data_IF_483485359907
#
_entry.id   IF_483485359907
#
_cell.length_a   1.000
_cell.length_b   1.000
_cell.length_c   1.000
_cell.angle_alpha   90.00
_cell.angle_beta   90.00
_cell.angle_gamma   90.00
#
_symmetry.space_group_name_H-M   'P 1'
#
loop_
_entity.id
_entity.type
_entity.pdbx_description
1 polymer ?
#
# COMPACT_ATOMS: atom_id res chain seq x y z
N UNK A 1 -23.88 32.06 10.93
CA UNK A 1 -24.45 32.38 10.09
C UNK A 1 -23.02 32.69 8.94
N UNK A 2 -21.91 33.53 9.20
CA UNK A 2 -20.92 33.89 8.21
C UNK A 2 -19.98 32.61 7.45
N UNK A 3 -20.03 31.38 8.43
CA UNK A 3 -19.10 30.34 8.11
C UNK A 3 -19.53 29.50 7.24
N UNK A 4 -21.13 29.21 7.72
CA UNK A 4 -21.54 28.45 6.93
C UNK A 4 -21.90 28.84 5.10
N UNK A 5 -21.59 30.41 5.13
CA UNK A 5 -21.48 30.85 3.97
C UNK A 5 -20.50 31.23 2.59
N UNK A 6 -19.30 30.66 3.60
CA UNK A 6 -17.88 30.78 3.16
C UNK A 6 -17.84 29.39 2.63
N UNK A 7 -18.31 28.39 3.51
CA UNK A 7 -18.11 26.71 3.15
C UNK A 7 -18.72 26.53 1.69
N UNK A 8 -20.09 27.26 1.48
CA UNK A 8 -20.53 27.05 0.25
C UNK A 8 -20.26 28.27 -0.78
N UNK A 9 -19.61 29.25 -0.68
CA UNK A 9 -18.93 29.92 -1.97
C UNK A 9 -17.45 29.00 -2.33
N UNK A 10 -16.87 28.70 -0.97
CA UNK A 10 -15.87 27.68 -1.05
C UNK A 10 -15.81 26.08 -2.30
N UNK A 11 -17.02 25.54 -1.96
CA UNK A 11 -17.61 24.50 -2.66
C UNK A 11 -17.82 24.96 -4.41
N UNK A 12 -18.61 26.03 -4.18
CA UNK A 12 -18.99 26.72 -5.84
C UNK A 12 -17.82 27.14 -6.50
N UNK A 13 -16.92 27.56 -5.84
CA UNK A 13 -15.72 27.72 -6.35
C UNK A 13 -15.00 26.46 -7.25
N UNK A 14 -15.17 25.32 -6.42
CA UNK A 14 -14.49 24.58 -7.32
C UNK A 14 -15.35 23.52 -7.98
N UNK A 15 -16.92 23.93 -8.25
CA UNK A 15 -17.24 22.91 -9.20
C UNK A 15 -17.18 23.89 -10.77
N UNK A 16 -17.17 25.33 -10.45
CA UNK A 16 -17.13 26.29 -12.14
C UNK A 16 -15.49 26.06 -12.22
N UNK A 17 -14.35 25.63 -11.64
CA UNK A 17 -13.45 25.08 -12.66
C UNK A 17 -13.30 24.09 -12.97
N UNK A 18 -14.46 23.12 -13.23
CA UNK A 18 -14.48 22.16 -13.59
C UNK A 18 -15.77 22.38 -15.19
N UNK A 19 -16.18 23.22 -15.80
CA UNK A 19 -17.19 23.24 -16.38
C UNK A 19 -16.12 24.28 -17.44
N UNK A 20 -15.04 24.00 -17.91
CA UNK A 20 -14.31 24.38 -19.08
C UNK A 20 -14.35 23.45 -19.73
N UNK A 21 -15.58 23.21 -21.26
CA UNK A 21 -15.77 22.43 -21.63
C UNK A 21 -14.49 22.00 -23.20
N UNK A 22 -14.16 20.87 -22.91
CA UNK A 22 -13.35 20.52 -24.05
C UNK A 22 -13.71 19.58 -25.05
N UNK A 23 -13.22 19.48 -26.53
CA UNK A 23 -13.86 19.01 -27.58
C UNK A 23 -13.73 17.50 -27.89
N UNK A 24 -15.68 17.41 -28.11
CA UNK A 24 -15.88 15.63 -28.73
C UNK A 24 -14.88 15.70 -29.89
N UNK A 25 -14.48 13.77 -29.28
CA UNK A 25 -13.17 13.58 -29.84
C UNK A 25 -14.45 12.81 -31.08
N UNK A 26 -14.54 12.95 -32.53
CA UNK A 26 -15.05 12.10 -33.43
C UNK A 26 -14.79 10.92 -33.09
N UNK A 27 -15.47 9.94 -33.49
CA UNK A 27 -15.99 8.21 -33.10
C UNK A 27 -14.88 7.70 -34.38
N UNK A 28 -14.04 7.11 -33.93
CA UNK A 28 -12.89 6.24 -35.23
C UNK A 28 -13.38 4.81 -34.60
N UNK A 29 -13.62 4.20 -34.92
CA UNK A 29 -13.78 2.69 -34.86
C UNK A 29 -12.53 1.67 -34.77
N UNK A 30 -12.38 1.20 -33.51
CA UNK A 30 -10.92 0.54 -33.40
C UNK A 30 -11.27 -0.09 -32.17
N UNK A 31 -10.72 -2.06 -32.70
CA UNK A 31 -11.07 -3.07 -31.80
C UNK A 31 -10.91 -3.17 -30.54
N UNK A 32 -11.31 -3.79 -29.62
CA UNK A 32 -11.28 -4.23 -28.52
C UNK A 32 -10.08 -5.11 -28.02
N UNK A 33 -9.23 -4.74 -27.73
CA UNK A 33 -8.31 -5.51 -26.70
C UNK A 33 -8.44 -4.84 -25.74
N UNK A 34 -8.21 -5.82 -24.37
CA UNK A 34 -8.67 -5.51 -23.23
C UNK A 34 -6.93 -4.58 -22.47
N UNK A 35 -7.09 -3.33 -22.00
CA UNK A 35 -6.45 -2.93 -21.62
C UNK A 35 -6.21 -3.24 -20.38
N UNK A 36 -4.94 -3.36 -20.03
CA UNK A 36 -4.29 -3.70 -18.19
C UNK A 36 -4.09 -2.29 -17.72
N UNK A 37 -5.19 -2.46 -16.91
CA UNK A 37 -5.24 -1.34 -15.35
C UNK A 37 -3.94 -1.28 -15.43
N UNK A 38 -2.81 -1.84 -15.54
CA UNK A 38 -1.39 -1.79 -15.10
C UNK A 38 -1.14 -0.76 -16.04
N UNK A 39 -0.47 0.48 -15.54
CA UNK A 39 0.71 1.62 -16.38
C UNK A 39 1.73 1.11 -16.90
N UNK A 40 2.50 1.41 -17.81
CA UNK A 40 3.24 1.06 -18.55
C UNK A 40 3.52 -0.67 -18.29
N UNK A 41 3.12 -1.60 -18.66
CA UNK A 41 3.40 -3.16 -18.10
C UNK A 41 4.41 -3.81 -19.24
N UNK A 42 4.84 -4.95 -18.10
CA UNK A 42 6.09 -5.77 -18.60
C UNK A 42 5.84 -5.89 -20.41
N UNK A 43 6.93 -5.70 -20.80
CA UNK A 43 7.10 -6.62 -22.36
C UNK A 43 7.69 -7.32 -22.53
N UNK A 44 7.27 -8.59 -23.63
CA UNK A 44 8.81 -9.87 -23.43
C UNK A 44 10.21 -9.58 -23.44
N UNK A 45 10.72 -10.28 -22.53
CA UNK A 45 12.25 -9.88 -22.33
C UNK A 45 12.71 -8.82 -21.15
N UNK A 46 11.37 -8.30 -20.95
CA UNK A 46 11.93 -7.69 -19.34
C UNK A 46 12.11 -8.82 -18.19
N UNK A 47 13.15 -8.52 -17.22
CA UNK A 47 13.34 -8.91 -15.73
C UNK A 47 12.72 -8.49 -14.91
N UNK A 48 11.68 -9.15 -14.70
CA UNK A 48 10.35 -8.83 -13.14
C UNK A 48 10.22 -9.64 -12.50
N UNK A 49 10.21 -9.32 -11.16
CA UNK A 49 10.47 -9.65 -10.31
C UNK A 49 8.46 -9.59 -9.77
N UNK A 50 7.98 -10.52 -9.14
CA UNK A 50 6.46 -10.52 -8.82
C UNK A 50 5.81 -10.97 -10.23
N UNK A 51 4.58 -10.78 -9.60
CA UNK A 51 3.33 -10.50 -10.85
C UNK A 51 2.29 -9.24 -11.05
N UNK A 52 2.66 -8.19 -11.56
CA UNK A 52 2.29 -7.46 -11.74
C UNK A 52 1.18 -7.41 -12.74
N UNK A 53 0.95 -8.24 -13.17
CA UNK A 53 -0.61 -8.03 -14.59
C UNK A 53 -1.67 -8.72 -13.90
N UNK A 54 -0.94 -9.74 -12.98
CA UNK A 54 -2.43 -10.39 -12.56
C UNK A 54 -2.66 -10.04 -10.87
N UNK A 55 -1.86 -8.94 -10.67
CA UNK A 55 -1.89 -8.65 -8.76
C UNK A 55 -2.65 -6.76 -9.57
N UNK A 56 -2.27 -6.75 -10.41
CA UNK A 56 -3.41 -5.10 -10.46
C UNK A 56 -4.51 -5.48 -9.94
N UNK A 57 -5.83 -5.92 -9.99
CA UNK A 57 -7.15 -6.21 -9.95
C UNK A 57 -7.30 -5.82 -8.71
N UNK A 58 -6.13 -6.40 -7.36
CA UNK A 58 -6.67 -6.62 -6.05
C UNK A 58 -6.07 -4.95 -5.86
N UNK A 59 -7.33 -4.11 -5.82
CA UNK A 59 -6.88 -2.66 -5.55
C UNK A 59 -8.50 -2.04 -4.51
N UNK A 60 -7.81 -1.42 -3.83
CA UNK A 60 -8.93 -1.16 -2.52
C UNK A 60 -8.36 0.57 -2.77
N UNK A 61 -9.35 1.51 -2.88
CA UNK A 61 -8.72 2.66 -2.36
C UNK A 61 -9.46 3.00 -1.24
N UNK A 62 -8.43 3.86 0.15
CA UNK A 62 -8.67 4.24 1.12
C UNK A 62 -10.15 5.39 1.49
N UNK A 63 -10.12 5.99 0.10
CA UNK A 63 -10.77 7.12 0.45
C UNK A 63 -9.95 8.34 1.20
N UNK A 64 -11.08 9.29 1.92
CA UNK A 64 -10.32 10.47 2.57
C UNK A 64 -10.38 9.92 4.35
N UNK A 65 -9.70 8.83 4.28
CA UNK A 65 -9.56 7.62 5.79
C UNK A 65 -7.79 7.94 5.73
N UNK A 66 -7.86 7.75 6.84
CA UNK A 66 -5.67 7.01 7.22
C UNK A 66 -5.83 5.71 7.50
N UNK A 67 -5.97 4.79 6.48
CA UNK A 67 -6.38 3.39 6.63
C UNK A 67 -5.76 2.52 5.04
N UNK A 68 -4.36 3.37 5.16
CA UNK A 68 -3.48 3.30 3.87
C UNK A 68 -2.91 1.56 4.16
N UNK A 69 -2.89 0.94 5.51
CA UNK A 69 -2.20 0.38 6.09
C UNK A 69 -3.11 -0.89 5.73
N UNK A 70 -4.38 -0.65 6.40
CA UNK A 70 -5.25 -1.26 6.33
C UNK A 70 -5.91 -1.81 4.51
N UNK A 71 -6.09 -1.16 3.72
CA UNK A 71 -6.22 -0.70 2.26
C UNK A 71 -5.05 -1.96 1.92
N UNK A 72 -3.73 -1.77 1.78
CA UNK A 72 -2.56 -2.15 1.58
C UNK A 72 -2.44 -3.73 2.30
N UNK A 73 -3.16 -3.96 3.21
CA UNK A 73 -3.39 -5.14 3.83
C UNK A 73 -4.16 -6.16 3.33
N UNK A 74 -5.54 -5.53 2.71
CA UNK A 74 -6.73 -6.37 2.37
C UNK A 74 -5.97 -6.55 0.44
N UNK A 75 -4.99 -5.66 0.37
CA UNK A 75 -4.77 -5.86 -1.58
C UNK A 75 -3.39 -6.88 -0.94
N UNK A 76 -2.79 -6.77 -0.11
CA UNK A 76 -1.66 -8.20 -0.21
C UNK A 76 -2.57 -9.73 0.41
N UNK A 77 -3.66 -9.46 0.90
CA UNK A 77 -4.12 -11.22 1.34
C UNK A 77 -4.70 -11.13 -0.23
N UNK A 78 -5.27 -10.46 -1.14
CA UNK A 78 -6.00 -10.48 -2.17
C UNK A 78 -4.83 -11.34 -3.41
N UNK A 79 -3.81 -10.32 -3.02
CA UNK A 79 -2.85 -11.71 -4.40
C UNK A 79 -2.10 -12.55 -3.76
N UNK A 80 -2.41 -12.71 -2.35
CA UNK A 80 -2.05 -14.59 -2.37
C UNK A 80 -3.55 -15.12 -2.19
N UNK A 81 -4.45 -14.90 -2.16
CA UNK A 81 -5.94 -16.08 -1.95
C UNK A 81 -6.62 -15.49 -3.07
N UNK A 82 -6.37 -14.95 -3.68
CA UNK A 82 -7.65 -14.54 -5.10
C UNK A 82 -8.69 -13.27 -4.54
N UNK A 83 -9.51 -13.44 -5.31
CA UNK A 83 -10.78 -12.53 -5.74
C UNK A 83 -11.31 -13.03 -4.07
N UNK A 84 -12.08 -14.27 -3.93
CA UNK A 84 -12.80 -14.78 -2.39
C UNK A 84 -12.25 -14.75 -1.50
N UNK A 85 -10.64 -14.35 -1.26
CA UNK A 85 -10.23 -14.37 -0.05
C UNK A 85 -9.92 -12.57 0.36
N UNK A 86 -9.97 -11.81 -0.39
CA UNK A 86 -9.80 -10.56 -0.55
C UNK A 86 -10.62 -9.86 0.53
N UNK A 87 -10.81 -9.41 1.40
CA UNK A 87 -11.60 -8.19 2.49
C UNK A 87 -11.96 -7.25 1.28
N UNK A 88 -13.01 -6.66 1.72
CA UNK A 88 -13.05 -5.54 0.89
C UNK A 88 -13.02 -4.52 1.94
N UNK A 89 -12.80 -3.23 1.71
CA UNK A 89 -12.82 -2.00 2.57
C UNK A 89 -12.92 -2.06 3.93
N UNK A 90 -14.82 -1.79 4.28
CA UNK A 90 -15.03 -2.32 4.96
C UNK A 90 -14.99 -3.31 5.88
N UNK A 91 -15.11 -4.56 5.45
CA UNK A 91 -15.05 -5.70 5.87
C UNK A 91 -13.35 -5.75 7.06
N UNK A 92 -12.22 -4.94 6.22
CA UNK A 92 -11.04 -4.81 6.73
C UNK A 92 -10.71 -3.92 7.66
N UNK A 93 -11.52 -2.90 7.36
CA UNK A 93 -11.94 -2.12 8.74
C UNK A 93 -12.86 -2.66 9.84
N UNK A 94 -13.87 -3.16 9.62
CA UNK A 94 -14.53 -3.72 10.90
C UNK A 94 -13.42 -4.48 11.65
N UNK A 95 -12.64 -5.64 10.74
CA UNK A 95 -11.82 -6.13 11.55
C UNK A 95 -11.23 -5.71 12.13
N UNK A 96 -10.01 -4.09 11.98
CA UNK A 96 -9.41 -3.45 12.57
C UNK A 96 -10.41 -2.87 13.93
N UNK A 97 -11.36 -2.56 14.14
CA UNK A 97 -12.39 -1.77 14.83
C UNK A 97 -12.30 -3.17 15.97
N UNK A 98 -11.76 -4.16 15.39
CA UNK A 98 -12.22 -5.46 16.49
C UNK A 98 -11.17 -5.89 17.16
N UNK A 99 -10.61 -6.31 16.36
CA UNK A 99 -8.54 -6.43 17.04
C UNK A 99 -8.05 -5.54 17.84
N UNK A 100 -7.24 -6.19 18.72
CA UNK A 100 -6.14 -5.57 19.82
C UNK A 100 -5.17 -5.45 19.13
N UNK A 101 -5.10 -3.85 19.25
CA UNK A 101 -3.57 -3.61 18.38
C UNK A 101 -2.20 -4.61 18.76
N UNK A 102 -1.71 -5.15 17.45
CA UNK A 102 -0.31 -5.73 17.97
C UNK A 102 0.94 -5.44 18.32
N UNK A 103 0.94 -3.82 18.60
CA UNK A 103 1.87 -3.47 19.39
C UNK A 103 2.43 -4.15 20.88
N UNK A 104 1.46 -4.31 21.78
CA UNK A 104 1.39 -4.80 22.98
C UNK A 104 2.07 -5.75 23.27
N UNK A 105 1.82 -6.96 22.26
CA UNK A 105 1.81 -8.03 22.37
C UNK A 105 3.36 -8.58 21.67
N UNK A 106 3.95 -7.65 21.34
CA UNK A 106 5.66 -7.46 20.49
C UNK A 106 6.46 -6.83 20.92
N UNK A 107 6.35 -5.90 22.53
CA UNK A 107 6.97 -4.68 22.87
C UNK A 107 8.09 -6.08 24.30
N UNK A 108 8.28 -6.84 23.47
CA UNK A 108 9.55 -8.00 24.41
C UNK A 108 10.45 -8.42 23.11
N UNK A 109 11.18 -7.62 22.65
CA UNK A 109 12.16 -8.29 22.18
C UNK A 109 13.39 -6.67 20.90
N UNK A 110 14.24 -6.55 20.53
CA UNK A 110 15.48 -5.77 20.70
C UNK A 110 15.34 -4.82 19.23
N UNK A 111 14.60 -5.47 18.36
CA UNK A 111 14.41 -4.62 17.33
C UNK A 111 13.40 -3.61 17.32
N UNK A 112 12.06 -4.51 18.14
CA UNK A 112 10.70 -3.88 18.16
C UNK A 112 10.81 -1.87 18.68
N UNK A 113 11.46 -2.33 20.02
CA UNK A 113 11.80 -1.33 20.80
C UNK A 113 11.72 -0.40 20.63
N UNK A 114 12.72 -0.25 19.83
CA UNK A 114 13.47 1.21 19.53
C UNK A 114 12.72 1.49 18.32
N UNK A 115 11.48 1.13 17.21
CA UNK A 115 10.35 1.39 16.39
C UNK A 115 8.80 1.62 17.55
N UNK A 116 9.10 0.91 18.39
CA UNK A 116 7.23 0.83 19.06
C UNK A 116 7.67 2.11 20.12
N UNK A 117 9.37 2.67 20.64
CA UNK A 117 9.27 3.59 21.95
C UNK A 117 9.13 5.10 20.91
N UNK A 118 9.41 5.33 19.34
CA UNK A 118 8.65 5.75 18.91
C UNK A 118 7.24 6.49 18.27
N UNK A 119 6.42 5.47 18.60
CA UNK A 119 5.10 5.37 18.24
C UNK A 119 4.52 5.96 19.93
N UNK A 120 3.35 6.11 19.84
CA UNK A 120 2.48 6.35 21.05
C UNK A 120 1.83 5.31 21.50
N UNK A 121 1.93 4.85 22.04
CA UNK A 121 1.24 3.05 23.00
C UNK A 121 -0.22 3.61 22.34
N UNK A 122 -0.53 2.87 21.53
CA UNK A 122 -2.24 2.93 21.22
C UNK A 122 -2.71 1.88 22.48
N UNK A 123 -3.37 2.30 23.51
CA UNK A 123 -4.56 1.73 24.35
C UNK A 123 -6.07 1.53 23.58
N UNK A 124 -6.16 0.24 22.82
CA UNK A 124 -7.39 -0.53 22.15
C UNK A 124 -7.38 -0.99 20.57
N UNK A 125 -7.77 -1.41 20.18
CA UNK A 125 -7.91 -1.75 18.76
C UNK A 125 -7.28 -1.17 17.81
N UNK A 126 -7.21 -1.76 16.40
CA UNK A 126 -6.15 -1.98 15.53
C UNK A 126 -6.77 -0.16 14.97
N UNK A 127 -7.91 -0.05 14.71
CA UNK A 127 -8.23 1.23 14.36
C UNK A 127 -9.47 1.72 14.88
N UNK A 128 -9.69 3.03 14.99
CA UNK A 128 -10.38 4.01 15.77
C UNK A 128 -11.14 4.71 14.47
N UNK A 129 -12.42 4.40 13.97
CA UNK A 129 -12.71 5.31 13.26
C UNK A 129 -13.83 6.70 13.61
N UNK A 130 -13.67 6.84 14.75
CA UNK A 130 -14.16 8.09 15.15
C UNK A 130 -12.96 8.95 15.16
N UNK A 131 -11.81 8.40 16.08
CA UNK A 131 -10.58 9.82 15.65
C UNK A 131 -10.02 9.41 14.40
N UNK A 132 -10.12 8.15 13.19
CA UNK A 132 -9.61 8.36 12.22
C UNK A 132 -7.74 8.35 12.48
N UNK A 133 -7.52 7.70 13.16
CA UNK A 133 -6.15 8.00 13.89
C UNK A 133 -5.47 7.06 12.80
N UNK A 134 -3.94 6.64 12.57
CA UNK A 134 -3.04 5.87 11.70
C UNK A 134 -3.03 4.12 12.28
N UNK A 135 -3.34 3.79 11.25
CA UNK A 135 -2.69 2.58 11.50
C UNK A 135 -1.04 2.24 11.68
N UNK A 136 -0.81 1.31 12.45
CA UNK A 136 0.67 0.83 12.57
C UNK A 136 0.81 0.26 11.78
N UNK A 137 2.17 0.05 10.86
CA UNK A 137 2.23 -1.16 10.12
C UNK A 137 2.11 -2.57 10.51
N UNK A 138 2.71 -2.46 11.56
CA UNK A 138 2.90 -3.77 12.45
C UNK A 138 1.50 -4.76 13.10
N UNK A 139 0.31 -3.71 12.59
CA UNK A 139 -0.68 -4.21 12.94
C UNK A 139 -1.03 -5.12 12.32
N UNK A 140 -0.93 -4.75 10.46
CA UNK A 140 -0.99 -5.70 9.08
C UNK A 140 -0.79 -7.14 9.49
N UNK A 141 0.43 -7.57 10.20
CA UNK A 141 0.68 -8.91 10.39
C UNK A 141 -0.73 -9.29 11.68
N UNK A 142 -1.51 -8.64 12.41
CA UNK A 142 -2.48 -9.64 13.20
C UNK A 142 -3.66 -10.16 12.33
N UNK A 143 -3.68 -8.53 11.42
CA UNK A 143 -5.16 -9.00 10.43
C UNK A 143 -4.65 -10.12 9.52
N UNK A 144 -3.11 -10.27 8.92
CA UNK A 144 -2.74 -11.20 7.88
C UNK A 144 -2.95 -12.61 8.55
N UNK A 145 -2.58 -12.80 9.61
CA UNK A 145 -3.01 -13.82 11.00
C UNK A 145 -4.01 -14.10 10.88
N UNK A 146 -5.41 -13.60 11.25
CA UNK A 146 -6.39 -13.84 11.04
C UNK A 146 -7.29 -14.22 9.70
N UNK A 147 -6.28 -14.45 8.76
CA UNK A 147 -6.75 -14.79 7.17
C UNK A 147 -5.70 -15.90 6.98
N UNK A 148 -4.89 -16.36 7.60
CA UNK A 148 -4.24 -17.30 7.69
C UNK A 148 -3.11 -17.23 6.86
N UNK A 149 -2.32 -15.94 6.92
CA UNK A 149 -1.23 -15.57 6.09
C UNK A 149 -0.15 -15.10 6.82
N UNK A 150 0.70 -16.12 6.99
CA UNK A 150 1.96 -15.36 7.87
C UNK A 150 2.78 -14.17 7.14
N UNK A 151 3.00 -13.41 7.87
CA UNK A 151 3.78 -12.01 7.87
C UNK A 151 5.10 -12.04 8.76
N UNK A 152 6.17 -11.23 8.02
CA UNK A 152 7.12 -10.95 8.28
C UNK A 152 7.50 -9.55 8.12
N UNK A 153 7.67 -8.43 9.65
CA UNK A 153 8.14 -7.17 8.64
C UNK A 153 9.94 -7.37 8.91
N UNK A 154 10.31 -6.64 7.83
CA UNK A 154 12.10 -6.47 8.03
C UNK A 154 12.12 -4.94 7.87
N UNK A 155 13.26 -4.84 8.27
CA UNK A 155 14.29 -3.06 8.14
C UNK A 155 15.06 -2.86 8.15
N UNK A 156 16.08 -2.28 7.35
CA UNK A 156 17.13 -1.87 7.13
C UNK A 156 17.63 -0.75 7.62
N UNK A 157 18.87 -0.22 7.69
CA UNK A 157 19.82 0.66 7.77
C UNK A 157 19.81 2.23 6.81
N UNK A 158 19.79 2.88 6.46
CA UNK A 158 19.34 4.07 5.84
C UNK A 158 20.78 3.64 4.48
N UNK A 159 21.84 3.33 4.72
CA UNK A 159 23.23 2.96 4.01
C UNK A 159 22.74 1.83 3.33
N UNK A 160 21.84 0.53 3.67
CA UNK A 160 21.72 -0.88 3.30
C UNK A 160 20.71 -0.66 2.09
N UNK A 161 20.50 0.38 1.12
CA UNK A 161 19.58 0.34 0.54
C UNK A 161 19.52 -0.93 -0.57
N UNK A 162 20.53 -1.37 -1.21
CA UNK A 162 21.23 -2.12 -2.19
C UNK A 162 20.35 -3.36 -1.90
N UNK A 163 20.79 -3.84 -0.55
CA UNK A 163 20.52 -5.47 0.42
C UNK A 163 18.80 -4.99 -0.04
N UNK A 164 18.41 -3.96 0.91
CA UNK A 164 17.20 -3.71 0.99
C UNK A 164 16.19 -4.22 -0.50
N UNK A 165 16.40 -3.56 -1.32
CA UNK A 165 15.99 -3.86 -3.32
C UNK A 165 16.40 -5.03 -3.30
N UNK A 166 17.12 -5.79 -3.41
CA UNK A 166 17.59 -7.34 -3.42
C UNK A 166 16.78 -8.54 -2.52
N UNK A 167 16.83 -7.71 -1.34
CA UNK A 167 15.77 -8.63 -0.63
C UNK A 167 14.36 -8.80 -0.72
N UNK A 168 13.64 -7.28 -1.38
CA UNK A 168 12.93 -7.19 -1.84
C UNK A 168 12.14 -7.82 -3.25
N UNK A 169 13.15 -7.74 -3.97
CA UNK A 169 12.81 -8.78 -5.24
C UNK A 169 12.89 -10.12 -5.03
N UNK A 170 13.87 -10.64 -4.18
CA UNK A 170 13.32 -11.87 -4.09
C UNK A 170 12.40 -12.42 -2.63
N UNK A 171 11.84 -11.49 -2.08
CA UNK A 171 10.65 -11.97 -1.82
C UNK A 171 9.10 -11.49 -2.58
N UNK A 172 9.62 -10.97 -3.65
CA UNK A 172 8.29 -11.05 -4.74
C UNK A 172 8.01 -12.15 -5.59
N UNK A 173 9.27 -13.08 -5.41
CA UNK A 173 9.19 -14.53 -5.66
C UNK A 173 8.54 -15.46 -5.28
N UNK A 174 8.44 -14.92 -3.86
CA UNK A 174 7.57 -16.22 -3.06
C UNK A 174 6.35 -15.35 -2.33
N UNK A 175 6.43 -14.02 -1.94
CA UNK A 175 5.67 -13.33 -1.13
C UNK A 175 4.71 -12.68 -1.69
N UNK A 176 3.60 -11.69 -1.14
CA UNK A 176 3.18 -10.19 -1.84
C UNK A 176 3.41 -9.79 -0.52
N UNK A 177 3.74 -8.21 -0.95
CA UNK A 177 4.33 -7.29 0.04
C UNK A 177 3.58 -6.06 -0.24
N UNK A 178 3.95 -5.32 1.12
CA UNK A 178 3.35 -3.87 1.32
C UNK A 178 4.74 -3.13 1.94
N UNK A 179 5.24 -1.35 2.03
CA UNK A 179 6.11 -1.13 2.30
C UNK A 179 5.66 0.24 2.79
N UNK A 180 6.79 0.98 3.63
CA UNK A 180 6.33 1.66 3.98
C UNK A 180 6.93 2.83 3.73
N UNK A 181 6.48 4.47 2.98
CA UNK A 181 6.91 5.53 2.01
C UNK A 181 6.75 6.57 3.16
N UNK A 182 7.35 8.11 2.84
CA UNK A 182 7.45 9.08 2.97
C UNK A 182 6.35 9.54 2.28
N UNK A 183 4.87 10.22 2.23
CA UNK A 183 3.84 10.32 1.55
C UNK A 183 4.45 11.63 0.75
N UNK A 184 5.44 12.71 1.32
CA UNK A 184 5.79 13.58 -0.16
C UNK A 184 6.59 13.81 -0.64
N UNK A 185 7.28 12.84 -0.65
CA UNK A 185 8.85 11.97 -1.66
C UNK A 185 7.85 11.26 -2.28
N UNK A 186 6.46 10.68 -2.21
CA UNK A 186 5.86 9.37 -2.71
C UNK A 186 5.38 10.07 -4.19
N UNK A 187 4.59 10.71 -3.28
CA UNK A 187 3.89 11.69 -4.16
C UNK A 187 4.48 12.36 -5.42
N UNK A 188 5.48 13.12 -5.34
CA UNK A 188 6.43 13.58 -6.13
C UNK A 188 7.06 12.79 -7.21
N UNK A 189 7.10 11.06 -6.88
CA UNK A 189 7.71 10.27 -7.56
C UNK A 189 6.63 9.55 -8.47
N UNK A 190 5.70 9.38 -7.81
CA UNK A 190 4.24 9.31 -8.76
C UNK A 190 3.57 10.63 -9.42
N UNK A 191 4.12 11.61 -9.76
CA UNK A 191 4.55 12.54 -10.97
C UNK A 191 3.06 14.18 -10.36
N UNK A 192 3.31 14.07 -8.79
CA UNK A 192 2.74 15.44 -8.15
C UNK A 192 3.43 16.19 -7.97
N UNK A 193 3.16 17.54 -7.58
CA UNK A 193 3.64 18.76 -7.30
C UNK A 193 5.33 18.40 -6.07
N UNK A 194 5.78 19.32 -6.43
CA UNK A 194 7.22 18.66 -5.74
C UNK A 194 6.80 19.93 -4.43
N UNK A 195 7.10 19.00 -3.32
CA UNK A 195 7.30 19.67 -1.84
C UNK A 195 8.76 20.13 -1.42
N UNK A 196 8.85 21.10 -0.96
CA UNK A 196 9.73 21.82 -0.37
C UNK A 196 10.21 21.50 1.43
N UNK A 197 8.90 20.99 1.75
CA UNK A 197 9.12 19.88 2.56
C UNK A 197 9.28 18.81 2.64
N UNK A 198 10.55 18.28 2.11
CA UNK A 198 10.67 16.61 2.14
C UNK A 198 11.09 16.08 3.21
N UNK A 199 11.18 16.50 4.28
CA UNK A 199 11.19 16.64 5.98
C UNK A 199 10.16 15.43 6.38
N UNK A 200 10.72 13.88 6.98
CA UNK A 200 10.22 13.26 7.98
C UNK A 200 10.29 11.93 7.44
N UNK A 201 9.90 10.83 8.41
CA UNK A 201 9.82 9.40 8.34
C UNK A 201 8.63 8.83 7.62
N UNK A 202 8.49 7.55 7.31
CA UNK A 202 7.89 6.87 6.66
C UNK A 202 6.09 7.23 7.22
N UNK A 203 5.39 7.06 6.36
CA UNK A 203 3.97 7.14 6.59
C UNK A 203 2.94 7.28 6.08
N UNK A 204 3.48 6.13 4.90
CA UNK A 204 2.12 6.06 3.85
C UNK A 204 2.39 4.42 3.63
N UNK A 205 1.67 3.39 3.50
CA UNK A 205 1.72 1.81 2.72
C UNK A 205 1.54 2.01 1.79
N UNK A 206 2.01 1.43 0.90
CA UNK A 206 1.53 0.91 -0.70
C UNK A 206 1.95 -0.58 -0.41
N UNK A 207 1.19 -1.10 -2.07
CA UNK A 207 1.27 -2.48 -1.88
C UNK A 207 2.20 -2.68 -3.52
N UNK A 208 3.42 -4.19 -3.23
CA UNK A 208 4.17 -3.71 -4.09
C UNK A 208 3.49 -4.90 -5.16
N UNK A 209 3.43 -4.84 -6.17
CA UNK A 209 2.52 -5.77 -7.33
C UNK A 209 3.71 -6.40 -8.00
N UNK A 210 5.19 -5.63 -8.43
CA UNK A 210 6.37 -6.31 -8.92
C UNK A 210 7.38 -5.10 -9.06
N UNK A 211 8.53 -5.43 -9.71
CA UNK A 211 9.65 -4.69 -10.04
C UNK A 211 10.07 -5.18 -11.24
N UNK A 212 10.17 -4.10 -12.29
CA UNK A 212 10.59 -4.19 -13.19
C UNK A 212 11.95 -3.71 -13.76
N UNK A 213 13.43 -4.27 -13.53
CA UNK A 213 14.62 -4.17 -13.61
C UNK A 213 15.39 -4.10 -14.51
N UNK A 214 14.72 -4.60 -15.89
CA UNK A 214 15.10 -4.09 -17.41
C UNK A 214 14.30 -2.59 -17.39
N UNK A 215 13.17 -2.12 -17.11
CA UNK A 215 12.75 -0.35 -17.37
C UNK A 215 13.43 0.10 -15.84
N UNK A 216 13.31 -0.13 -15.06
CA UNK A 216 14.28 0.69 -13.63
C UNK A 216 12.67 1.16 -13.16
N UNK A 217 11.57 0.58 -13.02
CA UNK A 217 10.26 0.60 -12.40
C UNK A 217 9.74 -0.51 -11.43
N UNK A 218 8.72 0.17 -10.56
CA UNK A 218 8.18 -0.82 -9.61
C UNK A 218 6.38 -0.47 -9.70
N UNK A 219 5.77 -1.73 -9.66
CA UNK A 219 4.79 -2.11 -9.83
C UNK A 219 3.79 -1.82 -8.85
N UNK A 220 2.94 -1.20 -8.50
CA UNK A 220 2.03 -0.74 -7.07
C UNK A 220 0.69 -0.77 -7.41
N UNK A 221 0.33 -0.93 -6.53
CA UNK A 221 -1.36 -0.27 -5.70
C UNK A 221 -1.19 0.31 -4.32
N UNK A 222 -1.90 1.92 -4.94
CA UNK A 222 -1.23 2.80 -4.26
C UNK A 222 -2.88 3.02 -3.76
N UNK A 223 -3.50 2.91 -2.13
CA UNK A 223 -4.66 3.46 -1.36
C UNK A 223 -5.32 4.79 -1.75
N UNK A 224 -4.00 5.57 -1.37
CA UNK A 224 -4.27 6.87 -0.83
C UNK A 224 -4.11 8.47 -1.74
N UNK A 225 -4.64 7.81 -2.79
CA UNK A 225 -4.81 8.89 -4.24
C UNK A 225 -6.03 8.39 -4.97
N UNK A 226 -6.44 9.37 -6.09
CA UNK A 226 -6.95 8.92 -7.45
C UNK A 226 -6.19 8.45 -8.57
N UNK A 227 -6.34 7.36 -8.98
CA UNK A 227 -5.84 6.77 -9.95
C UNK A 227 -4.69 5.76 -9.29
N UNK A 228 -4.34 5.71 -8.07
CA UNK A 228 -3.76 4.70 -7.58
C UNK A 228 -3.48 3.28 -7.53
N UNK A 229 -4.14 2.77 -8.63
CA UNK A 229 -4.28 1.52 -9.58
C UNK A 229 -3.32 1.36 -10.43
N UNK A 230 -2.32 0.22 -10.47
CA UNK A 230 -1.37 -0.36 -11.08
C UNK A 230 -0.31 0.80 -11.66
N UNK A 231 -0.08 2.07 -10.88
CA UNK A 231 1.43 3.06 -11.22
C UNK A 231 2.46 1.76 -11.25
N UNK A 232 3.19 2.52 -12.42
CA UNK A 232 4.41 2.37 -12.51
C UNK A 232 5.07 3.53 -12.13
N UNK A 233 6.05 3.09 -11.50
CA UNK A 233 7.23 4.31 -10.68
C UNK A 233 8.71 4.18 -11.12
N UNK A 234 8.92 5.29 -11.48
CA UNK A 234 10.78 5.11 -11.34
C UNK A 234 11.58 4.71 -9.71
N UNK A 235 12.44 3.51 -10.17
CA UNK A 235 12.57 3.01 -9.08
C UNK A 235 13.90 3.86 -7.90
N UNK A 236 14.24 4.88 -8.85
CA UNK A 236 14.84 5.78 -7.52
C UNK A 236 14.16 6.81 -6.66
N UNK A 237 13.18 7.32 -7.47
CA UNK A 237 12.28 8.10 -6.54
C UNK A 237 10.94 7.23 -5.36
N UNK A 238 11.42 5.96 -5.83
CA UNK A 238 10.58 4.96 -4.65
C UNK A 238 11.40 4.34 -3.47
N UNK A 239 13.01 4.25 -4.36
CA UNK A 239 13.81 4.01 -2.96
C UNK A 239 14.30 5.40 -2.30
N UNK A 240 14.33 6.56 -2.86
CA UNK A 240 14.08 7.41 -1.77
C UNK A 240 13.06 7.68 -0.93
N UNK A 241 11.86 7.57 -1.00
CA UNK A 241 10.99 7.45 -0.21
C UNK A 241 10.64 6.36 0.58
N UNK A 242 11.01 5.49 0.55
CA UNK A 242 11.31 4.07 0.99
C UNK A 242 12.38 4.09 2.65
N UNK A 243 13.13 4.70 1.81
CA UNK A 243 14.67 4.71 2.41
C UNK A 243 14.47 5.61 4.18
N UNK A 244 13.28 6.69 3.99
CA UNK A 244 13.00 7.16 4.72
C UNK A 244 11.82 6.68 5.94
N UNK A 245 11.29 5.47 5.60
CA UNK A 245 10.94 4.52 6.59
C UNK A 245 12.08 3.37 6.73
N UNK A 246 13.21 3.61 6.73
CA UNK A 246 14.44 2.47 7.23
C UNK A 246 14.37 1.46 6.35
N UNK A 247 13.45 1.38 4.61
CA UNK A 247 13.25 0.14 4.16
C UNK A 247 12.34 -0.35 4.77
N UNK A 248 11.52 -0.04 5.30
CA UNK A 248 10.80 -1.40 6.32
C UNK A 248 9.54 -1.79 5.06
N UNK A 249 9.55 -3.51 5.48
CA UNK A 249 8.49 -4.07 4.31
C UNK A 249 8.04 -5.10 5.13
N UNK A 250 6.72 -5.50 4.71
CA UNK A 250 6.01 -6.60 5.57
C UNK A 250 5.73 -7.61 4.37
N UNK A 251 6.49 -8.72 4.17
CA UNK A 251 6.99 -9.92 3.20
C UNK A 251 5.54 -10.61 3.76
N UNK A 252 4.57 -11.00 3.30
CA UNK A 252 3.31 -12.18 3.69
C UNK A 252 3.29 -13.36 2.46
N UNK A 253 3.12 -14.91 2.90
CA UNK A 253 2.84 -15.94 2.40
C UNK A 253 1.66 -16.58 3.29
N UNK A 254 1.01 -17.46 2.61
CA UNK A 254 -0.11 -18.02 3.06
C UNK A 254 0.47 -19.36 4.18
N UNK A 255 -0.10 -19.02 5.34
CA UNK A 255 0.03 -19.78 6.46
C UNK A 255 0.22 -21.45 5.56
N UNK A 256 1.22 -22.43 6.58
CA UNK A 256 1.49 -23.39 6.19
C UNK A 256 0.16 -24.05 6.68
N UNK A 257 -0.30 -25.54 5.94
CA UNK A 257 -1.69 -26.27 6.58
C UNK A 257 -1.13 -26.61 8.03
N UNK A 258 -2.10 -26.36 8.87
CA UNK A 258 -1.86 -27.10 10.21
C UNK A 258 -1.68 -28.48 10.02
N UNK A 259 -0.77 -28.91 10.59
CA UNK A 259 -0.55 -30.41 10.90
C UNK A 259 -1.87 -31.44 11.71
N UNK A 260 -3.21 -30.85 12.12
CA UNK A 260 -3.82 -31.31 12.75
C UNK A 260 -4.54 -31.62 11.78
N UNK A 261 -5.17 -30.54 10.67
CA UNK A 261 -5.83 -31.10 9.54
C UNK A 261 -5.45 -31.92 8.18
N UNK A 262 -4.10 -32.10 8.21
CA UNK A 262 -3.36 -33.25 7.62
C UNK A 262 -3.67 -34.85 7.83
N UNK A 263 -3.89 -34.89 8.90
CA UNK A 263 -4.25 -36.03 9.87
C UNK A 263 -5.51 -36.76 9.58
N UNK A 264 -6.28 -35.71 9.41
CA UNK A 264 -8.27 -36.51 9.07
C UNK A 264 -8.44 -36.61 8.26
N UNK A 265 -7.44 -36.69 6.76
CA UNK A 265 -7.91 -37.28 5.51
C UNK A 265 -7.34 -38.41 5.02
#
# INVERSE_FOLDING_TARGET
>A
MVHAVQDALTTLGRDLGRLTVRPTPTSANESSTATTPLRDPPAPGDVVYGNPLQNVQYFISQGDNNTCVLSSTAMVIGQLKGPGGMPSWSDIVQEAKDTPSYLPARSSGSVWKDLLNRYVPRTGNIYDPLADEYVYYVDSMALMENHGVDATMTTYTKSQGDLALANLKSALTTSSVLVAVNNRIWAEAIGGAHSARRFGTANHAITVLGINETKDVIYINDSGGVGGKGLAVPLDGFMEAWQRGQYLSVSARLAAPSSAAALAA
#
